data_IF_308854703480
#
_entry.id   IF_308854703480
#
_cell.length_a   1.000
_cell.length_b   1.000
_cell.length_c   1.000
_cell.angle_alpha   90.00
_cell.angle_beta   90.00
_cell.angle_gamma   90.00
#
_symmetry.space_group_name_H-M   'P 1'
#
loop_
_entity.id
_entity.type
_entity.pdbx_description
1 polymer ?
#
# COMPACT_ATOMS: atom_id res chain seq x y z
N UNK A 1 -13.18 12.06 -22.56
CA UNK A 1 -12.62 13.01 -23.00
C UNK A 1 -13.60 14.19 -22.03
N UNK A 2 -13.12 15.15 -21.00
CA UNK A 2 -13.55 15.74 -20.19
C UNK A 2 -14.56 17.19 -20.35
N UNK A 3 -14.97 16.99 -21.63
CA UNK A 3 -15.21 18.37 -22.63
C UNK A 3 -17.18 17.69 -22.74
N UNK A 4 -17.96 18.61 -22.16
CA UNK A 4 -19.40 18.22 -23.19
C UNK A 4 -19.56 19.37 -23.65
N UNK A 5 -20.61 19.15 -24.69
CA UNK A 5 -21.28 20.40 -25.43
C UNK A 5 -22.47 20.66 -25.46
N UNK A 6 -23.24 21.73 -24.89
CA UNK A 6 -24.61 22.02 -25.17
C UNK A 6 -24.92 23.03 -26.04
N UNK A 7 -26.19 23.27 -26.15
CA UNK A 7 -26.87 24.37 -26.91
C UNK A 7 -26.04 25.37 -27.19
N UNK A 8 -26.15 26.22 -25.58
CA UNK A 8 -25.90 27.04 -25.41
C UNK A 8 -24.15 27.56 -24.78
N UNK A 9 -23.74 26.42 -24.48
CA UNK A 9 -21.93 26.21 -23.72
C UNK A 9 -21.15 25.04 -24.29
N UNK A 10 -19.74 25.19 -23.87
CA UNK A 10 -18.91 23.93 -23.89
C UNK A 10 -18.46 24.00 -22.06
N UNK A 11 -18.81 23.06 -21.99
CA UNK A 11 -18.26 22.65 -20.65
C UNK A 11 -16.72 22.04 -20.32
N UNK A 12 -16.19 22.40 -19.98
CA UNK A 12 -14.83 21.70 -19.48
C UNK A 12 -14.86 21.45 -18.16
N UNK A 13 -14.89 19.89 -17.62
CA UNK A 13 -14.92 19.74 -16.26
C UNK A 13 -14.11 18.48 -15.97
N UNK A 14 -13.31 18.73 -14.85
CA UNK A 14 -12.64 17.73 -14.37
C UNK A 14 -12.88 17.70 -12.70
N UNK A 15 -12.69 16.50 -11.99
CA UNK A 15 -12.83 16.30 -10.67
C UNK A 15 -11.45 15.72 -9.72
N UNK A 16 -11.07 16.68 -8.98
CA UNK A 16 -10.00 16.16 -7.62
C UNK A 16 -9.99 16.35 -6.50
N UNK A 17 -9.56 16.08 -5.58
CA UNK A 17 -9.56 16.40 -4.25
C UNK A 17 -11.40 17.00 -3.73
N UNK A 18 -11.57 15.52 -3.88
CA UNK A 18 -13.53 16.15 -3.71
C UNK A 18 -13.72 17.24 -4.38
N UNK A 19 -13.12 18.03 -4.64
CA UNK A 19 -14.17 19.30 -5.94
C UNK A 19 -13.51 18.73 -7.27
N UNK A 20 -14.78 20.03 -7.95
CA UNK A 20 -14.87 19.98 -9.32
C UNK A 20 -14.78 21.20 -10.00
N UNK A 21 -13.59 21.40 -10.90
CA UNK A 21 -12.90 22.12 -11.49
C UNK A 21 -13.82 22.32 -13.06
N UNK A 22 -15.25 23.36 -13.05
CA UNK A 22 -15.48 23.44 -13.94
C UNK A 22 -15.50 24.33 -14.43
N UNK A 23 -15.51 25.01 -16.18
CA UNK A 23 -15.35 26.25 -16.93
C UNK A 23 -16.40 25.93 -18.25
N UNK A 24 -16.72 27.32 -18.20
CA UNK A 24 -18.17 27.22 -19.19
C UNK A 24 -17.60 28.27 -20.34
N UNK A 25 -18.07 27.54 -21.54
CA UNK A 25 -17.53 28.53 -23.11
C UNK A 25 -19.00 29.01 -23.95
N UNK A 26 -19.33 30.08 -23.53
CA UNK A 26 -20.76 30.22 -24.02
C UNK A 26 -20.68 30.17 -25.73
N UNK A 27 -21.65 29.43 -25.97
CA UNK A 27 -21.77 29.81 -27.46
C UNK A 27 -23.11 31.01 -28.10
N UNK A 28 -23.14 31.86 -27.06
CA UNK A 28 -23.90 32.88 -27.30
C UNK A 28 -23.14 34.28 -26.22
N UNK A 29 -23.31 34.93 -27.28
CA UNK A 29 -22.72 36.45 -26.95
C UNK A 29 -24.28 37.54 -27.34
N UNK A 30 -24.29 38.34 -26.26
CA UNK A 30 -25.09 39.38 -26.87
C UNK A 30 -26.72 38.85 -27.29
N UNK A 31 -26.93 37.12 -26.81
CA UNK A 31 -28.21 36.61 -27.66
C UNK A 31 -28.01 36.38 -29.16
N UNK A 32 -26.92 36.18 -29.46
CA UNK A 32 -26.25 36.13 -30.84
C UNK A 32 -25.74 34.83 -30.63
N UNK A 33 -25.91 33.84 -31.82
CA UNK A 33 -24.70 32.82 -31.75
C UNK A 33 -23.59 33.39 -32.12
N UNK A 34 -22.38 32.59 -31.96
CA UNK A 34 -21.23 32.25 -32.32
C UNK A 34 -20.79 32.10 -33.88
N UNK A 35 -20.55 33.04 -34.59
CA UNK A 35 -19.83 32.32 -35.89
C UNK A 35 -18.91 31.85 -35.99
N UNK A 36 -18.77 30.91 -37.48
CA UNK A 36 -17.68 29.25 -37.51
C UNK A 36 -16.43 29.87 -36.87
N UNK A 37 -15.71 31.34 -36.75
CA UNK A 37 -14.47 31.52 -36.32
C UNK A 37 -14.03 32.13 -34.89
N UNK A 38 -15.38 32.28 -34.40
CA UNK A 38 -15.80 32.48 -32.86
C UNK A 38 -15.85 31.35 -31.93
N UNK A 39 -16.42 30.22 -32.92
CA UNK A 39 -17.12 29.17 -32.12
C UNK A 39 -15.82 28.12 -32.54
N UNK A 40 -15.10 28.17 -33.67
CA UNK A 40 -13.66 27.76 -33.93
C UNK A 40 -12.71 27.94 -32.38
N UNK A 41 -12.41 29.52 -32.24
CA UNK A 41 -11.71 30.26 -31.07
C UNK A 41 -12.20 29.14 -29.37
N UNK A 42 -13.31 29.64 -29.86
CA UNK A 42 -13.92 28.99 -28.01
C UNK A 42 -13.75 27.40 -27.96
N UNK A 43 -14.26 26.66 -29.00
CA UNK A 43 -13.33 25.46 -29.00
C UNK A 43 -11.53 25.06 -29.04
N UNK A 44 -10.85 25.84 -29.31
CA UNK A 44 -9.57 25.72 -28.91
C UNK A 44 -9.28 26.47 -27.94
N UNK A 45 -10.05 27.53 -27.30
CA UNK A 45 -9.86 27.74 -25.38
C UNK A 45 -10.35 26.74 -24.74
N UNK A 46 -11.35 25.87 -24.99
CA UNK A 46 -12.01 24.72 -24.30
C UNK A 46 -11.13 23.94 -23.93
N UNK A 47 -10.31 23.00 -25.15
CA UNK A 47 -9.90 22.18 -25.38
C UNK A 47 -7.89 22.38 -24.26
N UNK A 48 -7.62 23.90 -25.04
CA UNK A 48 -6.35 24.31 -24.16
C UNK A 48 -6.80 24.39 -22.94
N UNK A 49 -8.31 24.55 -22.09
CA UNK A 49 -8.14 24.39 -20.76
C UNK A 49 -8.47 23.12 -19.97
N UNK A 50 -9.07 21.97 -20.92
CA UNK A 50 -8.87 20.69 -20.63
C UNK A 50 -7.48 20.21 -20.36
N UNK A 51 -6.48 20.50 -21.13
CA UNK A 51 -5.51 20.50 -21.02
C UNK A 51 -4.17 20.75 -19.74
N UNK A 52 -5.08 22.23 -19.65
CA UNK A 52 -4.18 22.83 -18.38
C UNK A 52 -5.16 21.82 -17.18
N UNK A 53 -6.32 21.84 -17.34
CA UNK A 53 -6.79 20.76 -15.73
C UNK A 53 -6.08 19.64 -15.99
N UNK A 54 -5.91 18.92 -16.93
CA UNK A 54 -5.45 17.45 -17.22
C UNK A 54 -4.21 17.30 -16.31
N UNK A 55 -3.18 18.74 -16.55
CA UNK A 55 -2.10 18.66 -15.90
C UNK A 55 -2.04 18.43 -14.63
N UNK A 56 -2.92 19.87 -14.02
CA UNK A 56 -3.47 20.32 -13.02
C UNK A 56 -3.69 18.83 -11.92
N UNK A 57 -4.87 18.13 -12.56
CA UNK A 57 -4.58 17.15 -12.00
C UNK A 57 -3.91 15.78 -12.20
N UNK A 58 -3.06 15.86 -12.74
CA UNK A 58 -1.86 14.97 -13.17
C UNK A 58 -0.86 15.17 -11.42
N UNK A 59 -0.74 16.44 -11.79
CA UNK A 59 0.54 16.85 -10.97
C UNK A 59 0.04 16.60 -9.38
N UNK A 60 -1.28 16.98 -9.35
CA UNK A 60 -2.00 16.61 -7.86
C UNK A 60 -2.18 15.42 -7.50
N UNK A 61 -2.29 14.11 -8.09
CA UNK A 61 -2.25 13.08 -7.93
C UNK A 61 -0.89 12.77 -8.08
N UNK A 62 0.27 13.33 -8.57
CA UNK A 62 1.71 12.81 -8.67
C UNK A 62 1.92 13.44 -7.00
N UNK A 63 1.84 14.66 -6.81
CA UNK A 63 2.00 14.87 -5.35
C UNK A 63 1.48 14.33 -4.34
N UNK A 64 0.20 13.94 -4.65
CA UNK A 64 -0.39 12.56 -3.84
C UNK A 64 0.04 11.47 -3.76
N UNK A 65 0.05 10.80 -4.65
CA UNK A 65 0.45 9.65 -4.92
C UNK A 65 2.76 9.42 -4.10
N UNK A 66 2.88 10.38 -4.35
CA UNK A 66 4.11 10.89 -3.28
C UNK A 66 4.21 11.71 -2.25
N UNK A 67 3.12 11.85 -1.38
CA UNK A 67 2.97 11.58 -0.26
C UNK A 67 3.16 10.91 0.63
N UNK A 68 4.01 10.78 1.84
CA UNK A 68 4.29 10.10 2.70
C UNK A 68 3.23 9.20 3.29
N UNK A 69 1.98 10.26 3.68
CA UNK A 69 0.91 9.49 4.30
C UNK A 69 0.15 8.20 3.14
N UNK A 70 0.54 7.93 1.65
CA UNK A 70 -0.05 7.51 0.93
C UNK A 70 0.92 5.75 0.94
N UNK A 71 1.83 5.98 1.53
CA UNK A 71 3.42 5.01 0.98
C UNK A 71 3.41 4.72 2.57
N UNK A 72 3.30 4.98 3.66
CA UNK A 72 3.32 4.40 4.91
C UNK A 72 2.17 4.79 6.03
N UNK A 73 1.79 3.35 6.49
CA UNK A 73 0.81 3.40 7.68
C UNK A 73 1.32 4.42 9.02
N UNK A 74 0.09 4.91 9.09
CA UNK A 74 0.57 5.09 10.62
C UNK A 74 1.43 4.49 11.92
N UNK A 75 1.19 3.17 11.50
CA UNK A 75 1.78 2.23 12.52
C UNK A 75 3.55 2.24 12.06
N UNK A 76 3.53 2.62 10.76
CA UNK A 76 5.13 2.77 10.56
C UNK A 76 5.52 1.56 9.02
N UNK A 77 4.08 0.57 9.14
CA UNK A 77 4.28 -0.20 8.07
C UNK A 77 4.40 0.22 6.56
N UNK A 78 4.85 -0.17 5.80
CA UNK A 78 4.99 -0.04 4.25
C UNK A 78 3.67 0.06 3.26
N UNK A 79 3.12 0.61 2.87
CA UNK A 79 1.73 0.07 2.01
C UNK A 79 2.03 -0.78 1.09
N UNK A 80 1.52 -1.62 0.98
CA UNK A 80 1.59 -2.96 0.06
C UNK A 80 2.76 -3.76 0.28
N UNK A 81 3.39 -3.58 1.48
CA UNK A 81 4.60 -4.60 1.76
C UNK A 81 4.22 -5.57 2.75
N UNK A 82 4.10 -6.35 2.61
CA UNK A 82 3.83 -7.50 3.67
C UNK A 82 4.84 -8.43 4.24
N UNK A 83 5.21 -8.93 5.13
CA UNK A 83 6.17 -10.52 5.27
C UNK A 83 5.06 -11.24 5.83
N UNK A 84 5.76 -12.91 5.03
CA UNK A 84 4.91 -14.25 4.72
C UNK A 84 5.81 -15.12 4.80
N UNK A 85 5.27 -16.48 5.41
CA UNK A 85 5.67 -17.33 5.03
C UNK A 85 4.95 -17.98 3.88
N UNK A 86 5.20 -18.65 2.88
CA UNK A 86 4.29 -19.52 1.82
C UNK A 86 4.70 -20.72 2.11
N UNK A 87 3.83 -21.30 1.98
CA UNK A 87 3.79 -22.91 1.83
C UNK A 87 3.18 -23.29 0.65
N UNK A 88 3.94 -24.36 -0.03
CA UNK A 88 3.64 -24.86 -1.02
C UNK A 88 3.81 -26.62 -0.66
N UNK A 89 2.66 -27.28 -1.27
CA UNK A 89 3.16 -28.66 -1.23
C UNK A 89 4.39 -29.44 -2.07
N UNK A 90 4.98 -30.47 -1.03
CA UNK A 90 5.71 -30.73 -1.76
C UNK A 90 7.36 -29.77 -1.36
N UNK A 91 7.52 -28.51 -0.86
CA UNK A 91 8.39 -27.48 -0.60
C UNK A 91 8.67 -27.47 0.78
N UNK A 92 9.72 -27.07 1.42
CA UNK A 92 9.82 -26.31 2.66
C UNK A 92 9.21 -24.95 2.38
N UNK A 93 8.45 -24.54 3.72
CA UNK A 93 7.99 -23.30 3.60
C UNK A 93 9.22 -22.05 3.60
N UNK A 94 8.87 -20.77 2.58
CA UNK A 94 9.35 -20.14 2.13
C UNK A 94 9.08 -18.48 2.89
N UNK A 95 10.10 -18.11 3.42
CA UNK A 95 10.06 -16.55 3.95
C UNK A 95 10.25 -16.07 2.85
N UNK A 96 9.08 -14.87 2.76
CA UNK A 96 9.33 -13.65 1.74
C UNK A 96 9.17 -12.66 2.32
N UNK A 97 9.23 -11.24 1.48
CA UNK A 97 8.29 -9.81 1.38
C UNK A 97 7.10 -10.23 0.37
N UNK A 98 5.98 -10.01 0.14
CA UNK A 98 5.06 -9.73 -0.78
C UNK A 98 5.10 -8.47 -0.97
N UNK A 99 4.98 -7.89 -1.99
CA UNK A 99 4.50 -6.59 -2.63
C UNK A 99 3.65 -6.48 -3.43
N UNK A 100 2.01 -5.34 -3.03
CA UNK A 100 1.54 -5.14 -4.07
C UNK A 100 1.89 -3.61 -4.29
N UNK A 101 1.73 -3.39 -5.21
CA UNK A 101 1.71 -1.70 -5.82
C UNK A 101 0.78 -1.48 -6.59
N UNK A 102 -0.71 -0.75 -6.19
CA UNK A 102 -1.51 0.23 -6.80
C UNK A 102 -1.25 1.66 -7.38
N UNK A 103 -1.04 1.60 -8.74
CA UNK A 103 -0.67 3.17 -8.92
C UNK A 103 -2.36 3.26 -9.66
N UNK A 104 -2.75 4.96 -9.95
CA UNK A 104 -3.38 5.07 -10.65
C UNK A 104 -3.30 4.94 -11.94
N UNK A 105 -2.15 5.19 -12.36
CA UNK A 105 -1.74 4.43 -14.13
C UNK A 105 -1.95 3.19 -14.20
N UNK A 106 -1.82 2.50 -13.49
CA UNK A 106 -2.38 0.71 -13.29
C UNK A 106 -3.59 0.85 -13.38
N UNK A 107 -3.79 -0.23 -14.65
CA UNK A 107 -5.65 -0.90 -14.53
C UNK A 107 -5.47 -1.81 -13.85
N UNK A 108 -4.72 -2.76 -13.60
CA UNK A 108 -4.54 -3.53 -12.21
C UNK A 108 -3.10 -3.73 -11.45
N UNK A 109 -3.04 -3.95 -10.11
CA UNK A 109 -2.20 -4.00 -9.42
C UNK A 109 -0.82 -4.73 -9.31
N UNK A 110 0.15 -4.30 -9.43
CA UNK A 110 1.39 -5.29 -9.48
C UNK A 110 1.66 -6.14 -8.21
N UNK A 111 2.29 -7.03 -8.62
CA UNK A 111 2.79 -8.02 -7.44
C UNK A 111 3.70 -8.40 -7.83
N UNK A 112 4.31 -8.77 -6.79
CA UNK A 112 6.21 -9.51 -6.91
C UNK A 112 6.50 -9.85 -5.09
N UNK A 113 7.61 -10.53 -5.16
CA UNK A 113 7.53 -11.54 -4.18
C UNK A 113 9.25 -11.74 -4.06
N UNK A 114 9.62 -11.30 -2.72
CA UNK A 114 11.43 -11.33 -2.68
C UNK A 114 11.54 -12.24 -1.93
N UNK A 115 12.54 -12.96 -1.68
CA UNK A 115 12.85 -14.22 -0.43
C UNK A 115 13.77 -14.05 0.20
N UNK A 116 13.29 -13.68 1.36
CA UNK A 116 14.15 -13.49 2.73
C UNK A 116 15.63 -14.50 3.18
N UNK A 117 14.78 -15.67 2.71
CA UNK A 117 15.36 -16.81 3.23
C UNK A 117 17.00 -16.86 2.25
N UNK A 118 16.89 -16.15 1.19
CA UNK A 118 18.02 -16.22 0.11
C UNK A 118 18.48 -14.76 -0.16
N UNK A 119 17.91 -13.92 0.22
CA UNK A 119 18.71 -12.42 0.43
C UNK A 119 19.56 -12.06 2.02
N UNK A 120 18.74 -12.59 3.01
CA UNK A 120 18.73 -12.04 4.07
C UNK A 120 17.75 -10.66 4.78
N UNK A 121 17.54 -10.68 5.62
CA UNK A 121 16.23 -9.97 5.85
C UNK A 121 16.24 -8.92 5.29
N UNK A 122 17.57 -8.10 5.86
CA UNK A 122 17.49 -6.32 5.46
C UNK A 122 18.09 -6.02 3.97
N UNK A 123 18.55 -6.75 3.36
CA UNK A 123 18.94 -6.87 1.79
C UNK A 123 17.46 -6.97 0.85
N UNK A 124 17.45 -8.16 1.44
CA UNK A 124 15.34 -8.27 0.83
C UNK A 124 14.41 -7.19 1.29
N UNK A 125 14.61 -6.29 2.58
CA UNK A 125 13.64 -5.69 2.84
C UNK A 125 14.16 -4.34 1.90
N UNK A 126 15.47 -3.99 1.63
CA UNK A 126 15.87 -2.65 0.89
C UNK A 126 15.23 -3.02 -0.18
N UNK A 127 15.78 -4.15 -1.52
CA UNK A 127 15.20 -4.65 -2.45
C UNK A 127 13.80 -4.75 -2.57
N UNK A 128 13.00 -4.97 -1.42
CA UNK A 128 11.51 -4.52 -1.67
C UNK A 128 10.90 -3.47 -1.66
N UNK A 129 11.94 -2.58 -0.62
CA UNK A 129 11.71 -0.77 -0.93
C UNK A 129 12.21 -0.36 -2.18
N UNK A 130 13.16 -1.21 -2.75
CA UNK A 130 13.23 -0.29 -4.05
C UNK A 130 12.13 -0.64 -5.27
N UNK A 131 11.98 -1.64 -5.22
CA UNK A 131 10.86 -2.43 -6.23
C UNK A 131 9.40 -0.92 -5.82
N UNK A 132 9.34 -0.89 -4.63
CA UNK A 132 8.11 0.16 -4.35
C UNK A 132 8.81 1.73 -5.37
N UNK A 133 9.52 2.34 -4.76
CA UNK A 133 10.11 3.19 -5.03
C UNK A 133 9.96 3.30 -6.84
N UNK A 134 10.68 1.83 -7.23
CA UNK A 134 11.03 2.16 -8.66
C UNK A 134 9.11 2.42 -9.63
N UNK A 135 8.02 1.20 -9.13
CA UNK A 135 6.95 1.19 -9.41
C UNK A 135 6.17 2.59 -9.27
N UNK A 136 6.72 3.46 -8.11
CA UNK A 136 6.05 4.30 -7.64
C UNK A 136 6.31 6.03 -8.52
N UNK A 137 7.60 5.46 -9.54
CA UNK A 137 8.17 6.73 -10.44
C UNK A 137 9.22 7.76 -8.81
N UNK A 138 9.57 6.71 -7.94
CA UNK A 138 10.19 7.33 -6.58
C UNK A 138 11.45 7.37 -7.15
N UNK A 139 12.97 8.79 -6.72
CA UNK A 139 14.03 8.58 -7.12
C UNK A 139 14.87 8.00 -5.86
N UNK A 140 15.69 7.14 -6.00
CA UNK A 140 16.72 6.52 -5.15
C UNK A 140 17.03 7.57 -3.79
N UNK A 141 17.80 8.32 -4.19
CA UNK A 141 17.80 9.45 -2.95
C UNK A 141 16.43 10.08 -2.57
N UNK A 142 15.59 9.79 -3.10
CA UNK A 142 14.43 10.90 -2.28
C UNK A 142 13.98 10.38 -0.72
N UNK A 143 13.94 11.58 -0.16
CA UNK A 143 13.51 11.34 1.37
C UNK A 143 12.62 10.67 2.05
N UNK A 144 11.48 9.97 0.83
CA UNK A 144 10.51 9.11 1.24
C UNK A 144 11.68 7.72 1.39
N UNK A 145 12.58 7.55 0.34
CA UNK A 145 13.31 6.22 0.71
C UNK A 145 13.55 5.88 1.73
N UNK A 146 14.55 6.77 2.13
CA UNK A 146 15.23 7.21 3.58
C UNK A 146 14.01 6.38 4.39
N UNK A 147 12.63 7.60 4.72
CA UNK A 147 11.99 7.27 5.54
C UNK A 147 11.14 5.47 5.57
N UNK A 148 11.12 5.25 4.34
CA UNK A 148 10.44 3.72 4.09
C UNK A 148 11.61 2.71 4.72
N UNK A 149 12.91 2.86 3.83
CA UNK A 149 14.18 2.31 4.92
C UNK A 149 14.14 2.64 6.33
N UNK A 150 14.02 2.89 7.08
CA UNK A 150 13.74 3.54 8.73
C UNK A 150 12.37 2.50 9.40
N UNK A 151 11.73 2.31 8.15
CA UNK A 151 10.50 1.34 8.70
C UNK A 151 10.64 -0.09 8.95
N UNK A 152 12.26 -0.56 8.55
CA UNK A 152 12.84 -1.73 9.05
C UNK A 152 12.01 -2.49 10.49
N UNK A 153 12.57 -1.28 11.14
CA UNK A 153 12.79 -1.67 12.68
C UNK A 153 10.94 -2.12 13.06
N UNK A 154 10.20 -1.80 12.61
CA UNK A 154 8.70 -2.07 12.27
C UNK A 154 8.14 -3.33 11.97
N UNK A 155 9.06 -3.74 10.49
CA UNK A 155 9.15 -4.91 10.31
C UNK A 155 9.92 -5.96 11.08
N UNK A 156 11.09 -5.92 11.48
CA UNK A 156 11.81 -6.96 12.39
C UNK A 156 11.09 -7.20 14.11
N UNK A 157 10.32 -6.25 14.56
CA UNK A 157 9.78 -6.05 15.48
C UNK A 157 8.77 -7.02 15.37
N UNK A 158 8.14 -7.30 13.96
CA UNK A 158 7.22 -8.17 14.30
C UNK A 158 7.32 -9.25 12.99
N UNK A 159 8.35 -9.48 13.06
CA UNK A 159 8.81 -10.87 12.03
C UNK A 159 8.14 -12.21 12.88
N UNK A 160 7.04 -12.87 11.70
CA UNK A 160 6.61 -13.82 11.91
C UNK A 160 7.59 -14.91 12.40
N UNK A 161 8.86 -15.04 12.31
CA UNK A 161 9.76 -15.93 12.52
C UNK A 161 10.15 -15.47 13.94
N UNK A 162 9.94 -14.46 14.26
CA UNK A 162 10.39 -13.98 15.86
C UNK A 162 9.21 -14.40 16.92
N UNK A 163 7.65 -14.13 16.48
CA UNK A 163 6.98 -14.33 16.64
C UNK A 163 6.63 -16.30 16.80
N UNK A 164 7.08 -16.56 15.66
CA UNK A 164 7.36 -18.03 15.48
C UNK A 164 7.81 -18.77 17.19
N UNK A 165 9.14 -17.81 17.06
CA UNK A 165 9.87 -18.25 18.55
C UNK A 165 8.93 -17.87 19.72
N UNK A 166 8.68 -16.94 19.84
CA UNK A 166 7.46 -16.68 21.25
C UNK A 166 6.32 -17.78 21.44
N UNK A 167 5.75 -17.59 20.15
CA UNK A 167 5.02 -18.95 20.38
C UNK A 167 5.81 -20.22 20.60
N UNK A 168 6.71 -20.60 20.06
CA UNK A 168 7.28 -22.02 20.51
C UNK A 168 7.84 -22.51 21.94
N UNK A 169 8.22 -20.91 22.65
CA UNK A 169 8.65 -20.92 23.77
C UNK A 169 8.13 -20.91 24.72
N UNK A 170 6.59 -20.44 24.47
CA UNK A 170 5.18 -20.50 24.73
C UNK A 170 4.57 -22.03 25.10
N UNK A 171 4.61 -22.44 24.32
CA UNK A 171 4.51 -24.29 23.56
C UNK A 171 5.35 -24.82 25.04
N UNK A 172 6.08 -24.70 25.06
CA UNK A 172 7.33 -25.66 25.93
C UNK A 172 6.98 -24.58 27.16
N UNK A 173 6.53 -23.78 27.76
CA UNK A 173 6.95 -23.69 28.96
C UNK A 173 5.29 -24.20 29.42
N UNK A 174 4.37 -24.52 28.47
CA UNK A 174 3.07 -24.80 28.99
C UNK A 174 3.15 -26.14 28.80
N UNK A 175 3.58 -27.09 28.08
CA UNK A 175 4.16 -28.78 28.35
C UNK A 175 4.80 -28.60 29.63
N UNK A 176 5.99 -28.07 29.82
CA UNK A 176 6.41 -28.42 31.11
C UNK A 176 5.86 -27.85 32.58
N UNK A 177 5.13 -27.04 32.69
CA UNK A 177 4.18 -26.78 33.69
C UNK A 177 2.78 -27.74 33.47
N UNK A 178 2.42 -28.52 32.70
CA UNK A 178 1.17 -29.77 32.41
C UNK A 178 1.99 -31.00 32.96
N UNK A 179 3.50 -31.22 32.64
CA UNK A 179 3.96 -32.62 32.95
C UNK A 179 4.50 -32.18 34.81
N UNK A 180 4.92 -30.93 35.07
CA UNK A 180 5.00 -30.99 36.53
C UNK A 180 3.75 -30.79 37.45
N UNK A 181 2.63 -30.45 37.03
CA UNK A 181 1.35 -30.53 38.00
C UNK A 181 1.32 -31.61 37.59
N UNK A 182 1.27 -33.02 36.75
CA UNK A 182 0.51 -34.33 36.80
C UNK A 182 1.57 -35.07 37.48
N UNK A 183 3.00 -35.06 37.56
CA UNK A 183 3.86 -35.28 38.48
C UNK A 183 3.46 -35.12 39.76
N UNK A 184 2.47 -34.02 40.59
CA UNK A 184 2.86 -33.20 41.44
C UNK A 184 1.11 -34.26 42.26
N UNK A 185 0.24 -34.28 40.79
CA UNK A 185 -1.01 -35.14 41.24
C UNK A 185 -0.99 -36.28 41.56
N UNK A 186 0.44 -37.00 41.02
CA UNK A 186 0.63 -38.42 41.29
C UNK A 186 1.16 -38.83 42.35
N UNK A 187 2.30 -37.89 42.99
CA UNK A 187 2.77 -37.56 44.30
C UNK A 187 1.68 -37.72 44.92
N UNK A 188 0.98 -36.63 45.23
CA UNK A 188 -0.23 -36.79 46.06
C UNK A 188 -1.11 -37.70 46.24
N UNK A 189 -1.48 -38.67 44.93
CA UNK A 189 -2.32 -39.60 45.05
C UNK A 189 -1.25 -40.83 45.67
N UNK A 190 -0.30 -40.75 45.65
CA UNK A 190 0.86 -42.12 46.31
C UNK A 190 0.44 -41.53 47.73
N UNK A 191 0.88 -40.77 47.95
CA UNK A 191 0.74 -40.24 49.65
C UNK A 191 -0.42 -40.67 49.99
N UNK A 192 -1.65 -40.21 49.42
CA UNK A 192 -3.49 -40.65 50.06
C UNK A 192 -3.51 -42.07 49.88
N UNK A 193 -2.76 -42.85 48.98
CA UNK A 193 -3.16 -44.50 49.47
C UNK A 193 -2.22 -44.92 50.36
N UNK A 194 -0.81 -44.40 50.76
CA UNK A 194 -0.36 -44.68 51.77
C UNK A 194 -1.22 -44.57 53.57
N UNK A 195 -2.17 -43.63 53.27
CA UNK A 195 -2.79 -43.22 54.60
C UNK A 195 -4.32 -43.81 54.99
N UNK A 196 -4.24 -44.30 53.81
CA UNK A 196 -5.30 -46.02 53.85
C UNK A 196 -5.80 -46.97 54.10
N UNK A 197 -4.44 -47.36 54.09
CA UNK A 197 -3.81 -48.60 54.98
C UNK A 197 -2.94 -48.68 55.56
#
# INVERSE_FOLDING_TARGET
>A
MAISVSEDYIRVYRAWNSKEHQVYYPLKINGRYLNEEELLLALEEAQAKDLELAQRQRAHFMRKDLSVERLIHTDGKIVGLKERVRYRSGRKPAHVFEIRVNSEELSKPKFRTISIDRHGYDKAFEMSVDIICKERGLDKHSPIRKIMLESLYVYKGQSPKDGEKILNTRGSEISEMEQALKAHVEAFREKRNVIKG
#
